data_IF_019180071856
#
_entry.id   IF_019180071856
#
_cell.length_a   1.000
_cell.length_b   1.000
_cell.length_c   1.000
_cell.angle_alpha   90.00
_cell.angle_beta   90.00
_cell.angle_gamma   90.00
#
_symmetry.space_group_name_H-M   'P 1'
#
loop_
_entity.id
_entity.type
_entity.pdbx_description
1 polymer ?
#
# COMPACT_ATOMS: atom_id res chain seq x y z
N UNK A 1 -60.78 32.30 -23.06
CA UNK A 1 -59.10 32.78 -23.12
C UNK A 1 -59.02 31.18 -23.33
N UNK A 2 -58.61 30.13 -24.20
CA UNK A 2 -58.01 28.86 -23.75
C UNK A 2 -56.37 29.23 -23.87
N UNK A 3 -56.25 28.12 -22.98
CA UNK A 3 -54.88 28.38 -22.19
C UNK A 3 -53.53 27.78 -23.16
N UNK A 4 -52.73 28.71 -23.81
CA UNK A 4 -52.32 28.46 -24.63
C UNK A 4 -50.95 26.93 -24.33
N UNK A 5 -51.17 26.60 -22.93
CA UNK A 5 -50.38 25.27 -22.64
C UNK A 5 -50.87 24.28 -22.32
N UNK A 6 -52.93 24.08 -22.82
CA UNK A 6 -53.70 23.36 -22.51
C UNK A 6 -52.85 21.66 -23.62
N UNK A 7 -52.49 20.98 -23.18
CA UNK A 7 -52.28 19.69 -23.64
C UNK A 7 -53.31 19.04 -24.86
N UNK A 8 -53.25 19.20 -25.93
CA UNK A 8 -53.68 19.02 -27.01
C UNK A 8 -53.24 17.81 -28.41
N UNK A 9 -54.08 16.90 -28.57
CA UNK A 9 -53.65 15.71 -29.64
C UNK A 9 -52.85 16.27 -30.38
N UNK A 10 -52.81 17.79 -30.83
CA UNK A 10 -51.41 18.38 -31.82
C UNK A 10 -50.46 18.42 -31.02
N UNK A 11 -50.10 18.84 -30.31
CA UNK A 11 -48.75 18.40 -29.32
C UNK A 11 -48.22 17.27 -29.19
N UNK A 12 -49.24 16.53 -28.70
CA UNK A 12 -48.23 15.10 -28.74
C UNK A 12 -47.98 14.86 -29.75
N UNK A 13 -48.57 14.86 -31.08
CA UNK A 13 -48.09 14.38 -32.90
C UNK A 13 -46.52 15.72 -33.17
N UNK A 14 -46.56 16.63 -32.54
CA UNK A 14 -45.45 17.46 -32.85
C UNK A 14 -44.35 16.65 -31.75
N UNK A 15 -44.44 16.36 -30.46
CA UNK A 15 -43.54 15.69 -29.63
C UNK A 15 -43.05 14.27 -30.09
N UNK A 16 -44.08 13.71 -30.98
CA UNK A 16 -43.83 12.71 -31.41
C UNK A 16 -42.91 12.51 -33.15
N UNK A 17 -43.26 13.66 -34.00
CA UNK A 17 -41.72 14.13 -34.65
C UNK A 17 -40.90 14.95 -34.29
N UNK A 18 -40.66 15.55 -33.12
CA UNK A 18 -39.01 15.63 -32.51
C UNK A 18 -39.12 17.20 -33.13
N UNK A 19 -40.86 18.14 -32.79
CA UNK A 19 -40.70 19.47 -33.02
C UNK A 19 -41.09 20.18 -32.03
N UNK A 20 -41.54 19.57 -30.70
CA UNK A 20 -41.73 19.78 -29.27
C UNK A 20 -40.90 19.04 -28.61
N UNK A 21 -39.90 20.04 -27.66
CA UNK A 21 -39.68 18.98 -26.85
C UNK A 21 -40.40 17.97 -25.74
N UNK A 22 -39.90 16.73 -25.01
CA UNK A 22 -40.81 15.64 -24.50
C UNK A 22 -41.78 16.56 -23.63
N UNK A 23 -42.43 15.76 -23.30
CA UNK A 23 -43.68 16.45 -22.43
C UNK A 23 -42.55 15.93 -20.66
N UNK A 24 -41.83 16.77 -19.95
CA UNK A 24 -41.73 16.58 -18.71
C UNK A 24 -43.13 16.34 -17.83
N UNK A 25 -42.64 14.63 -17.63
CA UNK A 25 -43.84 13.60 -16.71
C UNK A 25 -43.59 14.73 -15.67
N UNK A 26 -44.97 15.61 -14.78
CA UNK A 26 -44.39 15.17 -13.40
C UNK A 26 -43.71 14.03 -13.00
N UNK A 27 -42.75 14.51 -12.30
CA UNK A 27 -42.31 13.51 -11.59
C UNK A 27 -43.26 13.47 -10.33
N UNK A 28 -43.95 12.22 -10.50
CA UNK A 28 -44.69 11.86 -9.67
C UNK A 28 -43.57 11.72 -8.02
N UNK A 29 -43.58 12.87 -7.57
CA UNK A 29 -43.47 12.82 -6.03
C UNK A 29 -43.68 11.56 -5.81
N UNK A 30 -43.00 10.48 -6.00
CA UNK A 30 -42.74 9.72 -5.75
C UNK A 30 -42.07 9.86 -4.00
N UNK A 31 -42.85 10.34 -3.20
CA UNK A 31 -42.82 10.11 -1.65
C UNK A 31 -41.46 8.93 -1.80
N UNK A 32 -40.46 9.49 -2.20
CA UNK A 32 -38.95 9.15 -1.23
C UNK A 32 -39.29 8.62 0.38
N UNK A 33 -40.21 7.90 0.58
CA UNK A 33 -39.91 7.23 1.78
C UNK A 33 -38.43 7.06 1.57
N UNK A 34 -37.47 7.98 0.69
CA UNK A 34 -36.40 7.23 1.46
C UNK A 34 -35.94 7.75 2.66
N UNK A 35 -36.08 6.24 3.22
CA UNK A 35 -35.25 5.57 4.47
C UNK A 35 -34.40 6.29 4.54
N UNK A 36 -34.25 7.69 5.63
CA UNK A 36 -33.43 8.23 5.76
C UNK A 36 -32.51 7.40 6.19
N UNK A 37 -31.28 6.74 5.46
CA UNK A 37 -30.48 5.88 5.70
C UNK A 37 -29.37 7.33 7.13
N UNK A 38 -29.26 6.66 7.80
CA UNK A 38 -28.28 6.95 9.30
C UNK A 38 -26.86 7.41 8.85
N UNK A 39 -26.70 7.62 7.37
CA UNK A 39 -25.01 8.23 6.91
C UNK A 39 -24.94 9.53 7.60
N UNK A 40 -25.48 10.42 8.06
CA UNK A 40 -25.35 11.65 8.49
C UNK A 40 -24.74 11.44 9.90
N UNK A 41 -25.28 10.79 10.71
CA UNK A 41 -25.24 10.14 12.07
C UNK A 41 -24.02 9.36 12.40
N UNK A 42 -24.22 8.32 11.39
CA UNK A 42 -23.04 6.94 11.10
C UNK A 42 -21.32 7.51 11.07
N UNK A 43 -21.78 8.86 10.01
CA UNK A 43 -20.46 9.69 10.29
C UNK A 43 -20.26 10.62 11.18
N UNK A 44 -21.33 10.92 12.53
CA UNK A 44 -20.39 11.47 13.29
C UNK A 44 -20.07 10.68 14.77
N UNK A 45 -20.49 9.23 14.34
CA UNK A 45 -20.19 8.19 15.68
C UNK A 45 -18.90 7.93 14.69
N UNK A 46 -18.57 7.84 14.00
CA UNK A 46 -17.21 7.20 12.54
C UNK A 46 -15.66 7.77 13.65
N UNK A 47 -15.95 8.58 14.63
CA UNK A 47 -15.08 9.49 14.98
C UNK A 47 -14.65 9.26 16.45
N UNK A 48 -15.93 8.57 17.09
CA UNK A 48 -16.08 7.89 18.94
C UNK A 48 -15.22 6.76 18.75
N UNK A 49 -14.37 6.62 20.12
CA UNK A 49 -13.85 5.44 20.49
C UNK A 49 -15.48 5.03 21.47
N UNK A 50 -15.08 3.39 21.39
CA UNK A 50 -16.20 2.65 22.18
C UNK A 50 -16.72 2.47 23.69
N UNK A 51 -15.31 3.73 24.22
CA UNK A 51 -15.95 4.25 25.34
C UNK A 51 -16.49 5.01 25.58
N UNK A 52 -16.61 6.12 24.98
CA UNK A 52 -17.45 7.36 24.57
C UNK A 52 -18.51 6.59 24.24
N UNK A 53 -18.72 6.05 23.19
CA UNK A 53 -20.30 4.88 22.96
C UNK A 53 -21.06 4.57 24.19
N UNK A 54 -20.40 4.00 24.75
CA UNK A 54 -20.67 3.21 26.10
C UNK A 54 -21.65 4.25 27.10
N UNK A 55 -20.38 5.38 27.46
CA UNK A 55 -20.72 6.14 28.66
C UNK A 55 -22.00 7.31 27.94
N UNK A 56 -22.02 7.48 26.48
CA UNK A 56 -22.86 8.08 25.84
C UNK A 56 -24.42 7.68 25.91
N UNK A 57 -24.54 6.09 25.90
CA UNK A 57 -25.74 5.41 25.36
C UNK A 57 -26.87 5.96 25.98
N UNK A 58 -26.95 6.39 27.51
CA UNK A 58 -27.93 6.77 27.83
C UNK A 58 -29.05 8.53 27.05
N UNK A 59 -28.63 8.46 26.30
CA UNK A 59 -28.52 9.84 25.87
C UNK A 59 -28.90 10.11 24.27
N UNK A 60 -28.99 8.96 23.92
CA UNK A 60 -29.43 8.93 22.36
C UNK A 60 -30.59 8.08 22.07
N UNK A 61 -31.62 8.70 20.80
CA UNK A 61 -32.79 8.14 20.94
C UNK A 61 -33.09 6.68 20.18
N UNK A 62 -33.92 5.97 20.11
CA UNK A 62 -34.31 4.92 20.05
C UNK A 62 -34.10 4.40 18.31
N UNK A 63 -33.90 5.52 17.54
CA UNK A 63 -33.66 5.81 16.07
C UNK A 63 -31.84 5.49 15.81
N UNK A 64 -31.38 5.97 17.19
CA UNK A 64 -29.24 6.44 17.25
C UNK A 64 -29.09 4.99 17.58
N UNK A 65 -29.94 4.60 18.36
CA UNK A 65 -29.67 3.32 19.25
C UNK A 65 -29.27 2.08 17.87
N UNK A 66 -30.40 1.79 17.19
CA UNK A 66 -30.16 1.03 15.92
C UNK A 66 -28.75 1.40 14.92
N UNK A 67 -28.29 2.55 14.81
CA UNK A 67 -27.53 3.16 13.97
C UNK A 67 -25.88 2.74 14.86
N UNK A 68 -26.17 2.80 16.05
CA UNK A 68 -25.20 2.56 16.67
C UNK A 68 -24.68 0.80 16.91
N UNK A 69 -25.68 0.40 17.03
CA UNK A 69 -25.41 -1.26 16.66
C UNK A 69 -25.10 -1.98 15.63
N UNK A 70 -25.54 -1.20 14.54
CA UNK A 70 -24.75 -1.15 13.36
C UNK A 70 -23.74 -0.29 13.11
N UNK A 71 -22.91 0.21 14.17
CA UNK A 71 -21.67 0.57 14.43
C UNK A 71 -20.75 -0.36 14.53
N UNK A 72 -21.15 -0.49 16.16
CA UNK A 72 -20.21 -1.60 16.69
C UNK A 72 -20.06 -3.28 15.95
N UNK A 73 -21.19 -3.29 15.23
CA UNK A 73 -21.32 -4.91 14.28
C UNK A 73 -20.12 -4.90 13.54
N UNK A 74 -20.50 -3.80 12.92
CA UNK A 74 -18.99 -3.09 12.02
C UNK A 74 -17.78 -3.15 11.94
N UNK A 75 -17.26 -2.48 13.30
CA UNK A 75 -16.32 -2.21 14.41
C UNK A 75 -16.11 -4.00 14.38
N UNK A 76 -17.01 -4.50 15.11
CA UNK A 76 -16.29 -6.05 15.37
C UNK A 76 -15.79 -6.95 14.00
N UNK A 77 -16.86 -6.81 13.12
CA UNK A 77 -16.43 -7.47 12.06
C UNK A 77 -15.14 -6.85 11.14
N UNK A 78 -14.44 -5.32 11.22
CA UNK A 78 -13.46 -5.13 11.34
C UNK A 78 -12.29 -5.36 11.49
N UNK A 79 -12.63 -5.17 13.32
CA UNK A 79 -11.13 -5.56 14.04
C UNK A 79 -10.85 -7.69 13.96
N UNK A 80 -12.35 -8.23 13.79
CA UNK A 80 -11.93 -9.55 13.65
C UNK A 80 -11.85 -10.35 12.48
N UNK A 81 -11.27 -9.12 11.09
CA UNK A 81 -11.10 -9.16 9.84
C UNK A 81 -9.94 -8.90 9.94
N UNK A 82 -9.24 -7.68 10.71
CA UNK A 82 -7.51 -7.62 10.99
C UNK A 82 -7.34 -8.25 12.15
N UNK A 83 -7.97 -8.98 12.50
CA UNK A 83 -7.15 -10.17 13.44
C UNK A 83 -6.75 -11.06 12.79
N UNK A 84 -7.74 -11.67 11.58
CA UNK A 84 -7.27 -12.66 10.71
C UNK A 84 -5.97 -12.65 9.90
N UNK A 85 -6.07 -11.48 9.59
CA UNK A 85 -5.16 -10.64 8.99
C UNK A 85 -3.81 -10.28 9.64
N UNK A 86 -3.85 -9.88 10.35
CA UNK A 86 -2.86 -10.06 11.78
C UNK A 86 -2.36 -11.70 12.42
N UNK A 87 -2.22 -12.43 11.69
CA UNK A 87 -1.90 -14.10 12.09
C UNK A 87 -0.40 -13.95 12.21
N UNK A 88 0.58 -13.12 11.46
CA UNK A 88 2.15 -13.14 11.60
C UNK A 88 2.81 -12.26 12.12
N UNK A 89 3.61 -12.11 12.90
CA UNK A 89 4.38 -11.00 13.35
C UNK A 89 5.36 -11.44 14.27
N UNK A 90 6.24 -12.55 13.81
CA UNK A 90 7.44 -13.30 13.99
C UNK A 90 8.27 -13.65 12.88
N UNK A 91 9.52 -13.52 12.73
CA UNK A 91 10.57 -14.06 11.58
C UNK A 91 11.00 -15.49 12.40
N UNK A 92 10.16 -16.51 11.44
CA UNK A 92 10.28 -18.05 11.70
C UNK A 92 10.91 -18.34 10.83
N UNK A 93 11.82 -19.54 11.59
CA UNK A 93 13.08 -20.64 10.91
C UNK A 93 12.16 -21.35 10.17
N UNK A 94 12.07 -22.12 8.46
CA UNK A 94 11.95 -22.80 8.10
C UNK A 94 12.85 -23.49 7.40
N UNK A 95 12.58 -25.00 7.39
CA UNK A 95 13.70 -26.17 6.55
C UNK A 95 12.91 -26.29 5.09
N UNK A 96 14.35 -26.59 4.47
CA UNK A 96 13.98 -26.19 2.61
C UNK A 96 12.68 -27.58 2.50
N UNK A 97 12.23 -28.17 3.45
CA UNK A 97 11.34 -29.21 3.30
C UNK A 97 10.07 -28.62 3.62
N UNK A 98 9.69 -27.54 4.14
CA UNK A 98 8.60 -26.76 4.55
C UNK A 98 8.48 -25.63 3.47
N UNK A 99 9.95 -25.20 2.53
CA UNK A 99 9.33 -24.33 1.50
C UNK A 99 8.15 -24.25 1.49
N UNK A 100 7.51 -25.92 0.59
CA UNK A 100 6.57 -25.06 -0.37
C UNK A 100 5.19 -24.66 -0.28
N UNK A 101 5.20 -25.63 1.66
CA UNK A 101 4.09 -25.69 2.31
C UNK A 101 3.87 -24.21 2.64
N UNK A 102 5.38 -23.30 3.56
CA UNK A 102 5.37 -22.12 4.20
C UNK A 102 5.32 -21.23 3.10
N UNK A 103 5.57 -21.35 1.89
CA UNK A 103 5.86 -20.18 0.84
C UNK A 103 4.83 -20.14 -0.14
N UNK A 104 4.56 -21.27 -0.92
CA UNK A 104 3.48 -21.65 -2.17
C UNK A 104 2.14 -21.66 -1.62
N UNK A 105 2.24 -22.16 -0.24
CA UNK A 105 0.87 -22.37 0.08
C UNK A 105 0.52 -21.32 1.49
N UNK A 106 0.85 -20.20 1.57
CA UNK A 106 0.85 -19.60 2.49
C UNK A 106 -0.69 -18.99 2.60
N UNK A 107 -1.11 -19.50 1.27
CA UNK A 107 -2.79 -18.66 1.35
C UNK A 107 -2.77 -17.40 0.39
N UNK A 108 -4.25 -17.29 0.07
CA UNK A 108 -4.44 -16.31 -0.91
C UNK A 108 -4.54 -14.92 -0.05
N UNK A 109 -3.84 -14.00 -0.81
CA UNK A 109 -3.89 -12.61 -0.64
C UNK A 109 -2.52 -12.42 0.55
N UNK A 110 -1.76 -12.90 0.86
CA UNK A 110 -1.04 -13.06 1.49
C UNK A 110 0.74 -13.22 0.86
N UNK A 111 1.48 -12.17 1.78
CA UNK A 111 2.78 -11.81 1.12
C UNK A 111 3.48 -12.64 2.12
N UNK A 112 4.60 -12.96 1.00
CA UNK A 112 5.54 -13.66 2.19
C UNK A 112 6.91 -13.42 1.81
N UNK A 113 8.22 -12.62 2.45
CA UNK A 113 9.75 -12.69 2.64
C UNK A 113 10.18 -13.78 3.04
N UNK A 114 11.18 -14.07 2.26
CA UNK A 114 11.84 -14.98 2.39
C UNK A 114 13.44 -14.68 2.30
N UNK A 115 13.92 -14.73 3.69
CA UNK A 115 15.30 -14.68 3.69
C UNK A 115 16.76 -15.74 3.90
N UNK A 116 17.01 -16.07 2.74
CA UNK A 116 18.36 -17.30 2.82
C UNK A 116 19.58 -16.49 3.50
N UNK A 117 19.40 -16.68 4.46
CA UNK A 117 21.22 -16.60 4.82
C UNK A 117 21.86 -17.67 5.15
N UNK A 118 23.38 -17.64 6.04
CA UNK A 118 24.27 -18.28 6.61
C UNK A 118 24.97 -17.91 7.55
N UNK A 119 24.80 -19.26 8.77
CA UNK A 119 25.17 -18.20 10.03
C UNK A 119 26.90 -17.99 10.11
N UNK A 120 27.31 -17.08 10.25
CA UNK A 120 28.63 -16.12 10.62
C UNK A 120 28.70 -15.48 9.72
N UNK A 121 27.95 -15.05 8.41
CA UNK A 121 27.76 -13.48 7.72
C UNK A 121 27.24 -12.33 8.81
N UNK A 122 28.17 -11.53 9.02
CA UNK A 122 27.44 -10.42 10.00
C UNK A 122 26.30 -9.96 9.23
N UNK A 123 26.35 -9.61 7.91
CA UNK A 123 25.00 -8.96 6.79
C UNK A 123 23.93 -9.76 7.07
N UNK A 124 24.20 -11.01 7.27
CA UNK A 124 22.83 -11.71 7.24
C UNK A 124 22.11 -11.95 8.66
N UNK A 125 22.78 -11.50 9.50
CA UNK A 125 22.51 -11.48 11.12
C UNK A 125 21.77 -10.14 11.22
N UNK A 126 22.27 -8.69 10.43
CA UNK A 126 21.51 -7.47 10.69
C UNK A 126 20.19 -7.74 10.04
N UNK A 127 20.09 -8.24 9.14
CA UNK A 127 18.88 -8.48 8.49
C UNK A 127 17.72 -9.45 8.69
N UNK A 128 18.25 -10.70 9.83
CA UNK A 128 17.73 -11.06 10.89
C UNK A 128 16.99 -10.36 11.76
N UNK A 129 17.75 -9.24 11.96
CA UNK A 129 17.63 -8.31 13.10
C UNK A 129 16.24 -7.25 12.41
N UNK A 130 16.66 -6.56 11.93
CA UNK A 130 15.84 -6.07 10.76
C UNK A 130 14.43 -6.61 10.11
N UNK A 131 14.47 -7.56 9.73
CA UNK A 131 13.34 -8.41 10.00
C UNK A 131 12.40 -8.36 10.43
N UNK A 132 12.82 -9.22 12.20
CA UNK A 132 12.18 -9.14 12.83
C UNK A 132 11.25 -8.36 13.57
N UNK A 133 12.03 -7.13 13.60
CA UNK A 133 11.33 -5.76 13.95
C UNK A 133 10.64 -5.63 12.94
N UNK A 134 10.58 -5.41 11.29
CA UNK A 134 9.38 -5.69 10.46
C UNK A 134 8.26 -6.12 10.65
N UNK A 135 8.89 -7.55 11.14
CA UNK A 135 7.70 -8.84 11.16
C UNK A 135 6.45 -7.91 12.68
N UNK A 136 7.02 -7.48 13.40
CA UNK A 136 6.19 -6.85 14.43
C UNK A 136 5.37 -5.88 14.02
N UNK A 137 5.87 -5.09 13.23
CA UNK A 137 5.43 -4.20 12.47
C UNK A 137 4.42 -4.40 11.56
N UNK A 138 4.67 -5.18 10.85
CA UNK A 138 3.77 -5.47 9.68
C UNK A 138 3.13 -7.16 9.65
N UNK A 139 2.19 -7.03 10.89
CA UNK A 139 2.29 -8.71 11.08
C UNK A 139 0.96 -9.09 10.07
N UNK A 140 0.85 -8.51 9.08
CA UNK A 140 -0.09 -9.17 7.80
C UNK A 140 0.93 -9.90 6.80
N UNK A 141 2.35 -9.69 7.04
CA UNK A 141 3.45 -10.09 5.94
C UNK A 141 3.91 -11.23 6.68
N UNK A 142 3.94 -12.56 6.28
CA UNK A 142 4.78 -13.62 6.13
C UNK A 142 6.16 -13.66 6.30
N UNK A 143 6.90 -13.12 7.82
CA UNK A 143 8.47 -13.35 7.43
C UNK A 143 8.88 -14.49 8.03
N UNK A 144 9.83 -15.10 6.78
CA UNK A 144 10.49 -16.39 7.15
C UNK A 144 11.71 -16.31 7.02
N UNK A 145 12.95 -17.21 7.57
CA UNK A 145 14.07 -17.06 6.87
C UNK A 145 14.74 -18.73 6.86
N UNK A 146 15.31 -18.90 5.99
CA UNK A 146 15.91 -20.46 5.92
C UNK A 146 17.71 -20.27 6.04
N UNK A 147 18.11 -21.13 6.12
CA UNK A 147 19.72 -21.49 5.60
C UNK A 147 19.84 -21.70 4.31
N UNK A 148 20.34 -20.89 3.35
CA UNK A 148 20.85 -20.87 2.21
C UNK A 148 20.72 -22.60 1.53
N UNK A 149 21.73 -23.57 2.36
CA UNK A 149 21.73 -24.81 1.79
C UNK A 149 21.00 -25.85 1.86
N UNK A 150 20.16 -25.55 3.40
CA UNK A 150 19.22 -26.25 2.89
C UNK A 150 17.41 -26.13 2.43
N UNK A 151 17.59 -25.04 1.84
CA UNK A 151 16.57 -24.41 1.53
C UNK A 151 17.14 -25.14 -0.41
N UNK A 152 18.00 -24.36 -0.73
CA UNK A 152 18.46 -24.38 -1.97
C UNK A 152 19.96 -25.19 -2.11
N UNK A 153 20.16 -26.00 -2.99
CA UNK A 153 21.23 -27.08 -2.68
C UNK A 153 22.53 -26.31 -3.65
N UNK A 154 24.08 -25.98 -2.86
CA UNK A 154 25.03 -25.31 -3.40
C UNK A 154 24.55 -24.09 -3.94
N UNK A 155 23.57 -23.44 -2.88
CA UNK A 155 23.78 -21.59 -3.18
C UNK A 155 24.76 -21.23 -2.81
N UNK A 156 25.49 -20.46 -3.77
CA UNK A 156 26.78 -19.41 -3.54
C UNK A 156 26.61 -18.41 -2.66
N UNK A 157 27.43 -18.38 -1.63
CA UNK A 157 27.62 -17.76 -0.61
C UNK A 157 27.78 -16.70 -0.92
N UNK A 158 28.36 -15.92 -2.05
CA UNK A 158 28.59 -14.71 -3.01
C UNK A 158 26.92 -13.91 -2.92
N UNK A 159 26.16 -14.91 -2.84
CA UNK A 159 24.30 -14.14 -3.43
C UNK A 159 23.82 -14.10 -2.09
N UNK A 160 24.89 -14.38 -0.68
CA UNK A 160 24.19 -14.21 0.31
C UNK A 160 24.27 -12.81 1.17
N UNK A 161 23.66 -11.82 1.51
CA UNK A 161 21.70 -12.45 1.82
C UNK A 161 21.32 -12.27 0.53
N UNK A 162 20.17 -13.23 0.72
CA UNK A 162 19.36 -13.25 -0.56
C UNK A 162 17.99 -13.03 0.10
N UNK A 163 16.94 -12.17 -0.38
CA UNK A 163 15.76 -12.06 0.18
C UNK A 163 14.99 -12.15 -1.33
N UNK A 164 13.58 -13.21 -0.98
CA UNK A 164 12.91 -13.40 -2.09
C UNK A 164 11.56 -12.87 -1.56
N UNK A 165 10.58 -12.33 -2.22
CA UNK A 165 9.14 -11.83 -2.15
C UNK A 165 8.30 -12.21 -3.02
N UNK A 166 7.91 -12.66 -2.32
CA UNK A 166 6.37 -13.96 -3.05
C UNK A 166 5.01 -13.50 -2.53
N UNK A 167 3.92 -13.13 -3.92
CA UNK A 167 2.85 -13.16 -3.37
C UNK A 167 1.99 -14.13 -4.30
N UNK A 168 0.79 -14.85 -3.62
CA UNK A 168 -0.21 -15.76 -4.20
C UNK A 168 1.17 -16.79 -5.02
N UNK A 169 1.78 -17.35 -4.66
CA UNK A 169 2.71 -18.64 -5.30
C UNK A 169 3.97 -18.05 -6.38
N UNK A 170 3.87 -16.77 -6.52
CA UNK A 170 4.38 -15.75 -7.82
C UNK A 170 5.51 -14.97 -7.22
N UNK A 171 6.69 -15.42 -7.67
CA UNK A 171 8.13 -14.10 -7.03
C UNK A 171 7.77 -13.39 -7.52
N UNK A 172 7.47 -12.41 -6.57
CA UNK A 172 7.76 -10.56 -7.33
C UNK A 172 9.02 -9.94 -7.06
N UNK A 173 9.37 -9.96 -6.44
CA UNK A 173 10.87 -9.45 -6.23
C UNK A 173 12.05 -10.32 -5.63
N UNK A 174 13.01 -10.45 -6.25
CA UNK A 174 14.57 -10.93 -5.63
C UNK A 174 15.59 -9.96 -5.43
N UNK A 175 16.25 -9.72 -3.87
CA UNK A 175 17.10 -9.20 -3.63
C UNK A 175 18.34 -9.86 -3.14
N UNK A 176 19.21 -9.90 -4.04
CA UNK A 176 20.66 -11.00 -4.04
C UNK A 176 21.70 -10.42 -4.11
N UNK A 177 22.46 -10.12 -3.12
CA UNK A 177 24.10 -10.10 -2.59
C UNK A 177 24.12 -8.98 -1.73
N UNK A 178 25.23 -9.01 -1.16
CA UNK A 178 25.79 -7.54 -0.27
C UNK A 178 24.94 -5.94 -0.96
N UNK A 179 25.59 -5.79 -2.21
CA UNK A 179 25.36 -4.95 -2.87
C UNK A 179 24.35 -4.09 -2.85
N UNK A 180 22.86 -5.15 -2.95
CA UNK A 180 21.63 -4.18 -3.06
C UNK A 180 21.23 -4.02 -1.73
N UNK A 181 21.70 -4.43 -0.60
CA UNK A 181 21.56 -3.66 0.36
C UNK A 181 22.19 -2.36 1.45
N UNK A 182 23.42 -2.38 0.09
CA UNK A 182 24.50 -1.40 0.71
C UNK A 182 25.22 -1.80 1.76
N UNK A 183 25.51 -3.19 2.38
CA UNK A 183 26.56 -3.60 3.05
C UNK A 183 25.91 -2.98 4.61
N UNK A 184 26.71 -3.36 5.49
CA UNK A 184 26.57 -3.42 6.94
C UNK A 184 26.01 -1.94 7.82
N UNK A 185 25.90 -0.65 6.55
CA UNK A 185 25.26 0.37 7.15
C UNK A 185 23.41 0.01 6.45
N UNK A 186 23.31 -1.09 6.46
CA UNK A 186 21.59 -0.89 6.48
C UNK A 186 20.93 -0.64 7.56
N UNK A 187 19.83 0.44 7.39
CA UNK A 187 18.86 0.49 8.54
C UNK A 187 17.68 0.32 8.04
N UNK A 188 16.50 -0.18 9.08
CA UNK A 188 15.74 -0.77 9.34
C UNK A 188 14.98 -0.67 8.01
N UNK A 189 14.52 1.48 7.90
CA UNK A 189 13.45 2.15 7.29
C UNK A 189 13.96 1.75 5.81
N UNK A 190 15.44 1.58 5.35
CA UNK A 190 16.09 1.59 4.18
C UNK A 190 15.44 0.25 3.12
N UNK A 191 15.13 -0.64 4.43
CA UNK A 191 15.18 -2.42 3.90
C UNK A 191 13.22 -2.18 3.85
N UNK A 192 12.45 -1.47 4.96
CA UNK A 192 11.32 -1.64 5.18
C UNK A 192 10.73 -0.81 3.63
N UNK A 193 11.15 0.09 3.36
CA UNK A 193 10.89 1.10 1.95
C UNK A 193 11.06 0.09 0.84
N UNK A 194 11.96 -0.74 0.70
CA UNK A 194 13.16 -1.39 -0.47
C UNK A 194 11.32 -2.40 -0.60
N UNK A 195 10.86 -3.25 0.69
CA UNK A 195 9.90 -3.70 1.08
C UNK A 195 8.66 -3.31 0.07
N UNK A 196 8.54 -2.10 0.67
CA UNK A 196 7.17 -1.42 0.06
C UNK A 196 7.07 -0.79 -0.99
N UNK A 197 8.24 -0.74 -1.97
CA UNK A 197 7.95 -0.96 -3.30
C UNK A 197 7.65 -2.56 -3.93
N UNK A 198 8.06 -3.20 -3.67
CA UNK A 198 7.09 -4.48 -3.70
C UNK A 198 6.47 -4.53 -3.83
N UNK A 199 5.26 -4.20 -2.63
CA UNK A 199 3.91 -4.19 -2.25
C UNK A 199 3.88 -4.93 -1.23
N UNK A 200 4.56 -5.54 -0.97
CA UNK A 200 4.65 -6.74 0.71
C UNK A 200 4.52 -6.20 1.89
N UNK A 201 4.60 -4.83 1.88
CA UNK A 201 3.99 -4.27 3.26
C UNK A 201 3.94 -2.36 2.95
N UNK A 202 3.16 -1.84 3.84
CA UNK A 202 2.83 -1.01 3.55
C UNK A 202 3.14 -0.02 4.57
N UNK A 203 3.99 1.02 4.10
CA UNK A 203 5.19 1.86 5.10
C UNK A 203 4.49 3.21 5.10
N UNK A 204 4.01 3.91 6.18
CA UNK A 204 4.10 5.63 6.16
C UNK A 204 4.83 6.09 6.01
N UNK A 205 6.21 5.71 5.46
CA UNK A 205 7.49 6.38 5.15
C UNK A 205 6.80 7.27 3.48
N UNK A 206 7.27 8.60 3.28
CA UNK A 206 6.99 9.29 2.75
C UNK A 206 8.02 9.11 1.41
N UNK A 207 9.04 9.40 1.69
CA UNK A 207 10.37 9.50 1.13
C UNK A 207 11.37 8.54 1.02
N UNK A 208 12.48 7.94 0.31
CA UNK A 208 13.24 6.98 0.45
C UNK A 208 14.01 7.73 1.05
N UNK A 209 14.59 7.23 2.93
CA UNK A 209 15.34 6.97 3.43
C UNK A 209 16.48 7.16 3.05
N UNK A 210 17.24 6.06 2.31
CA UNK A 210 18.71 6.28 1.63
C UNK A 210 18.53 7.33 0.55
N UNK A 211 18.93 8.79 1.30
CA UNK A 211 19.24 10.07 0.22
C UNK A 211 20.33 9.00 -0.88
N UNK A 212 19.93 9.82 -2.22
CA UNK A 212 21.02 9.43 -3.31
C UNK A 212 21.84 10.49 -2.90
N UNK A 213 23.06 10.04 -3.27
CA UNK A 213 24.71 10.51 -3.00
C UNK A 213 24.55 11.25 -4.03
N UNK A 214 24.10 12.73 -4.15
CA UNK A 214 24.25 13.57 -5.29
C UNK A 214 25.72 13.75 -5.51
N UNK A 215 26.59 13.64 -5.90
CA UNK A 215 27.84 14.03 -6.20
C UNK A 215 28.32 15.21 -6.69
N UNK A 216 27.80 15.88 -5.37
CA UNK A 216 28.35 17.14 -5.39
C UNK A 216 29.37 18.32 -5.68
N UNK A 217 30.45 17.13 -5.87
CA UNK A 217 31.62 17.12 -6.44
C UNK A 217 32.24 17.28 -7.52
N UNK A 218 31.31 16.53 -8.42
CA UNK A 218 31.54 16.44 -9.48
C UNK A 218 30.21 17.55 -10.24
N UNK A 219 29.80 18.23 -9.79
CA UNK A 219 29.04 19.17 -10.38
C UNK A 219 29.81 20.69 -10.52
N UNK A 220 30.11 21.00 -9.09
CA UNK A 220 31.50 21.83 -9.07
C UNK A 220 32.58 22.06 -9.94
N UNK A 221 33.18 20.34 -9.85
CA UNK A 221 34.27 20.82 -10.99
C UNK A 221 33.75 20.82 -12.46
N UNK A 222 32.70 20.97 -12.51
CA UNK A 222 31.91 21.02 -14.15
C UNK A 222 31.89 22.53 -14.47
N UNK A 223 31.67 23.16 -13.44
CA UNK A 223 30.88 24.59 -13.58
C UNK A 223 32.29 25.50 -13.31
N UNK A 224 33.76 24.66 -12.84
CA UNK A 224 34.72 25.92 -12.03
C UNK A 224 36.08 25.79 -13.52
N UNK A 225 35.68 25.09 -14.56
CA UNK A 225 36.70 25.43 -15.78
C UNK A 225 36.74 26.34 -16.76
N UNK A 226 37.28 27.64 -16.70
CA UNK A 226 37.34 28.84 -17.46
C UNK A 226 37.64 28.21 -19.05
N UNK A 227 37.19 28.37 -20.03
CA UNK A 227 37.32 27.95 -21.49
C UNK A 227 38.08 29.38 -21.73
N UNK A 228 39.48 28.67 -21.76
CA UNK A 228 40.79 29.68 -22.00
C UNK A 228 40.84 29.67 -23.31
N UNK A 229 40.17 30.73 -23.82
CA UNK A 229 40.10 30.71 -25.89
C UNK A 229 42.07 31.03 -26.43
N UNK A 230 42.46 30.17 -26.52
CA UNK A 230 43.80 30.61 -27.25
C UNK A 230 43.75 31.64 -28.70
N UNK A 231 43.75 32.93 -28.23
CA UNK A 231 43.75 34.08 -29.28
C UNK A 231 45.42 33.38 -30.42
N UNK A 232 45.40 32.46 -31.24
CA UNK A 232 45.97 32.75 -32.32
C UNK A 232 46.09 34.35 -32.95
N UNK A 233 47.31 34.74 -32.58
CA UNK A 233 47.73 36.00 -33.31
C UNK A 233 48.79 36.04 -34.15
N UNK A 234 48.95 35.33 -35.25
CA UNK A 234 49.72 35.71 -36.54
C UNK A 234 49.85 36.69 -36.54
N UNK A 235 51.38 37.05 -36.62
CA UNK A 235 52.45 38.26 -36.77
C UNK A 235 53.38 37.42 -37.44
N UNK A 236 53.02 37.68 -39.41
CA UNK A 236 53.62 37.61 -40.12
C UNK A 236 54.66 39.10 -39.91
N UNK A 237 56.15 39.22 -39.58
CA UNK A 237 57.00 39.81 -40.45
C UNK A 237 58.18 39.53 -40.58
N UNK A 238 58.91 39.62 -41.68
CA UNK A 238 60.52 39.76 -41.89
C UNK A 238 61.35 38.59 -41.64
#
# INVERSE_FOLDING_TARGET
MQDPNADTEWNDILRRKGILPPKETPKEEEEDEQLHQPQSVVKTYESMTLEELEENEDEFSDEDELAMEMYRQKRLAEWKANQIKNAFGELNEISGQDYVKEVNEAGAGIWVVLHLYKPGIPLCTLINQHLSLLAHKFPQTKFIKSISTTCIPNYPDRNLPTLFVYHESEMKAQFIGPLVFGGMNLKCDELEWRLSETGAVKTDLEENPRKQIQDQMMTSIRCSAPIRRNGDEDSDED
#
